data_IF_971550602720
#
_entry.id   IF_971550602720
#
_cell.length_a   1.000
_cell.length_b   1.000
_cell.length_c   1.000
_cell.angle_alpha   90.00
_cell.angle_beta   90.00
_cell.angle_gamma   90.00
#
_symmetry.space_group_name_H-M   'P 1'
#
loop_
_entity.id
_entity.type
_entity.pdbx_description
1 polymer ?
#
# COMPACT_ATOMS: atom_id res chain seq x y z
N UNK A 1 2.65 -15.77 15.59
CA UNK A 1 3.34 -15.41 14.50
C UNK A 1 2.54 -15.62 13.51
N UNK A 2 2.32 -16.71 12.60
CA UNK A 2 1.58 -16.69 11.25
C UNK A 2 -0.31 -15.87 11.27
N UNK A 3 -0.94 -15.81 12.29
CA UNK A 3 -2.12 -15.36 12.82
C UNK A 3 -2.00 -14.09 12.67
N UNK A 4 -0.91 -13.37 13.33
CA UNK A 4 -0.45 -11.73 13.19
C UNK A 4 -0.47 -11.45 11.72
N UNK A 5 0.24 -12.19 11.24
CA UNK A 5 0.74 -11.74 10.00
C UNK A 5 -0.52 -11.60 8.71
N UNK A 6 -1.19 -12.90 8.40
CA UNK A 6 -2.13 -12.87 8.06
C UNK A 6 -3.35 -12.34 9.06
N UNK A 7 -3.49 -12.07 10.01
CA UNK A 7 -4.66 -10.94 10.32
C UNK A 7 -4.52 -9.72 9.91
N UNK A 8 -3.39 -8.42 9.95
CA UNK A 8 -2.90 -7.69 9.52
C UNK A 8 -2.52 -7.85 7.99
N UNK A 9 -2.19 -9.02 7.12
CA UNK A 9 -2.40 -8.72 5.85
C UNK A 9 -4.02 -8.66 5.18
N UNK A 10 -4.95 -9.50 5.97
CA UNK A 10 -6.74 -9.29 5.67
C UNK A 10 -7.19 -7.82 6.05
N UNK A 11 -6.81 -7.20 7.10
CA UNK A 11 -7.06 -5.80 7.69
C UNK A 11 -6.63 -5.01 5.98
N UNK A 12 -5.27 -4.75 5.77
CA UNK A 12 -5.23 -4.25 4.57
C UNK A 12 -5.67 -4.51 3.22
N UNK A 13 -5.61 -5.73 3.19
CA UNK A 13 -6.56 -6.27 1.80
C UNK A 13 -8.12 -5.54 1.93
N UNK A 14 -8.79 -6.10 3.02
CA UNK A 14 -10.08 -5.72 3.29
C UNK A 14 -10.05 -3.90 3.26
N UNK A 15 -9.64 -3.41 3.86
CA UNK A 15 -9.80 -1.73 3.65
C UNK A 15 -9.26 -1.10 2.48
N UNK A 16 -8.34 -1.96 1.74
CA UNK A 16 -8.26 -0.96 0.16
C UNK A 16 -8.84 -1.62 -0.51
N UNK A 17 -9.28 -2.48 -0.57
CA UNK A 17 -10.77 -2.99 -1.47
C UNK A 17 -12.01 -2.02 -1.27
N UNK A 18 -12.13 -2.55 0.47
CA UNK A 18 -13.50 -1.58 0.62
C UNK A 18 -13.57 0.17 0.06
N UNK A 19 -12.36 0.82 0.37
CA UNK A 19 -12.19 2.21 0.17
C UNK A 19 -12.12 2.56 -1.58
N UNK A 20 -11.45 1.62 -1.99
CA UNK A 20 -11.40 1.77 -3.56
C UNK A 20 -12.85 1.41 -4.44
N UNK A 21 -13.51 0.33 -3.75
CA UNK A 21 -14.74 0.38 -3.78
C UNK A 21 -15.94 1.10 -3.90
N UNK A 22 -15.71 1.64 -2.36
CA UNK A 22 -16.13 3.22 -2.64
C UNK A 22 -16.00 4.13 -3.15
N UNK A 23 -14.57 4.82 -3.63
CA UNK A 23 -14.32 5.60 -4.64
C UNK A 23 -14.73 4.90 -5.72
N UNK A 24 -14.68 4.13 -6.34
CA UNK A 24 -15.53 3.69 -7.73
C UNK A 24 -17.23 3.62 -8.09
N UNK A 25 -17.79 3.76 -6.62
CA UNK A 25 -19.32 3.91 -6.90
C UNK A 25 -19.45 5.21 -7.39
N UNK A 26 -18.34 6.05 -7.61
CA UNK A 26 -18.73 7.43 -7.21
C UNK A 26 -18.63 8.54 -8.60
N UNK A 27 -19.18 9.18 -9.26
CA UNK A 27 -19.24 9.42 -10.39
C UNK A 27 -17.69 10.12 -10.93
N UNK A 28 -17.28 9.73 -11.73
CA UNK A 28 -15.36 9.62 -11.91
C UNK A 28 -15.01 11.44 -12.08
N UNK A 29 -15.75 12.08 -12.76
CA UNK A 29 -15.71 13.55 -13.01
C UNK A 29 -15.86 14.78 -12.33
N UNK A 30 -16.24 14.53 -11.33
CA UNK A 30 -16.63 15.79 -10.85
C UNK A 30 -16.47 15.94 -9.06
N UNK A 31 -16.12 14.82 -8.62
CA UNK A 31 -16.44 14.52 -7.03
C UNK A 31 -15.54 14.60 -5.98
N UNK A 32 -15.17 15.11 -5.33
CA UNK A 32 -14.45 15.51 -4.58
C UNK A 32 -14.87 16.24 -2.96
N UNK A 33 -14.49 15.23 -2.04
CA UNK A 33 -14.98 15.59 -0.82
C UNK A 33 -13.34 16.61 0.04
N UNK A 34 -13.65 18.25 -0.02
CA UNK A 34 -12.22 18.31 0.76
C UNK A 34 -12.40 18.16 2.14
N UNK A 35 -11.43 17.40 2.90
CA UNK A 35 -11.28 17.20 4.36
C UNK A 35 -10.75 17.99 5.06
N UNK A 36 -9.32 18.89 4.61
CA UNK A 36 -8.75 19.47 5.71
C UNK A 36 -8.30 20.78 4.26
N UNK A 37 -7.72 21.98 4.54
CA UNK A 37 -6.85 23.06 3.79
C UNK A 37 -5.53 21.92 3.14
N UNK A 38 -5.72 22.07 1.33
CA UNK A 38 -4.98 20.71 0.43
C UNK A 38 -5.19 19.44 0.99
N UNK A 39 -5.80 19.26 1.55
CA UNK A 39 -6.32 17.55 1.59
C UNK A 39 -7.75 16.86 1.02
N UNK A 40 -7.76 16.44 0.04
CA UNK A 40 -8.90 16.38 -0.59
C UNK A 40 -8.76 14.68 -1.52
N UNK A 41 -10.28 13.81 -0.99
CA UNK A 41 -10.68 12.59 -1.92
C UNK A 41 -11.09 12.56 -2.99
N UNK A 42 -10.65 12.44 -4.14
CA UNK A 42 -11.02 12.30 -5.45
C UNK A 42 -10.72 11.48 -6.38
N UNK A 43 -11.54 10.48 -7.23
CA UNK A 43 -11.00 9.71 -8.14
C UNK A 43 -10.32 9.61 -8.92
N UNK A 44 -8.44 8.85 -9.30
CA UNK A 44 -7.75 9.46 -9.66
C UNK A 44 -7.50 8.08 -10.27
N UNK A 45 -7.50 8.07 -11.50
CA UNK A 45 -7.17 6.70 -12.26
C UNK A 45 -5.82 7.30 -12.12
N UNK A 46 -5.08 6.48 -12.23
CA UNK A 46 -3.48 6.52 -12.42
C UNK A 46 -3.49 5.49 -13.82
N UNK A 47 -4.02 6.13 -14.90
CA UNK A 47 -3.41 5.28 -15.96
C UNK A 47 -2.16 4.94 -16.15
N UNK A 48 -1.85 3.23 -16.83
CA UNK A 48 -0.37 3.25 -16.50
C UNK A 48 0.63 3.87 -17.43
N UNK A 49 1.49 4.84 -17.06
CA UNK A 49 1.98 5.45 -17.62
C UNK A 49 3.52 4.21 -17.75
N UNK A 50 4.02 4.14 -18.99
CA UNK A 50 4.95 3.44 -19.99
C UNK A 50 6.04 3.08 -18.31
N UNK A 51 6.65 4.08 -17.33
CA UNK A 51 7.52 4.18 -16.31
C UNK A 51 6.51 3.66 -15.23
N UNK A 52 4.92 3.21 -14.98
CA UNK A 52 4.41 2.74 -13.88
C UNK A 52 5.17 1.67 -13.53
N UNK A 53 4.95 0.39 -14.20
CA UNK A 53 5.39 -0.86 -14.02
C UNK A 53 7.05 -0.70 -13.43
N UNK A 54 8.01 0.07 -14.36
CA UNK A 54 9.32 0.13 -13.19
C UNK A 54 9.26 0.32 -12.38
N UNK A 55 8.98 1.31 -11.87
CA UNK A 55 8.84 1.65 -10.38
C UNK A 55 8.01 0.98 -9.73
N UNK A 56 6.65 0.02 -10.19
CA UNK A 56 6.11 -0.89 -8.93
C UNK A 56 7.45 -1.63 -9.13
N UNK A 57 7.37 -2.79 -10.11
CA UNK A 57 8.76 -3.66 -9.68
C UNK A 57 9.80 -3.49 -8.93
N UNK A 58 10.27 -2.05 -9.26
CA UNK A 58 11.55 -1.63 -8.06
C UNK A 58 11.06 -1.65 -6.95
N UNK A 59 9.85 -1.08 -6.36
CA UNK A 59 9.50 -1.64 -5.16
C UNK A 59 9.36 -2.31 -4.61
N UNK A 60 8.92 -3.43 -5.59
CA UNK A 60 8.68 -4.51 -5.05
C UNK A 60 9.91 -5.64 -5.27
N UNK A 61 10.71 -5.00 -5.80
CA UNK A 61 12.23 -5.73 -5.65
C UNK A 61 12.71 -5.14 -4.46
N UNK A 62 12.63 -3.80 -4.24
CA UNK A 62 13.11 -3.01 -3.03
C UNK A 62 12.96 -3.64 -1.63
N UNK A 63 11.65 -3.90 -1.94
CA UNK A 63 10.55 -4.39 -0.49
C UNK A 63 11.22 -6.13 -0.30
N UNK A 64 11.04 -6.81 -1.36
CA UNK A 64 11.63 -8.22 -1.28
C UNK A 64 13.49 -8.61 -0.94
N UNK A 65 14.06 -7.54 -1.60
CA UNK A 65 15.31 -7.38 -1.18
C UNK A 65 15.60 -6.90 0.38
N UNK A 66 14.65 -6.26 1.04
CA UNK A 66 14.83 -5.64 2.16
C UNK A 66 14.49 -6.80 3.35
N UNK A 67 13.22 -7.37 3.16
CA UNK A 67 12.88 -8.54 3.61
C UNK A 67 13.95 -9.60 3.81
N UNK A 68 14.22 -10.24 2.10
CA UNK A 68 15.98 -11.28 2.04
C UNK A 68 16.53 -10.88 2.98
N UNK A 69 17.46 -9.44 2.97
CA UNK A 69 18.18 -8.90 3.70
C UNK A 69 17.80 -9.23 5.22
N UNK A 70 16.82 -8.67 5.99
CA UNK A 70 16.19 -8.96 7.12
C UNK A 70 16.39 -10.43 7.53
N UNK A 71 15.98 -11.39 6.84
CA UNK A 71 15.85 -12.59 6.96
C UNK A 71 16.67 -13.21 7.37
N UNK A 72 18.48 -12.82 6.20
CA UNK A 72 19.26 -13.08 5.77
C UNK A 72 20.44 -13.34 7.70
N UNK A 73 19.50 -12.07 8.30
CA UNK A 73 20.50 -10.95 9.47
C UNK A 73 20.74 -12.27 10.51
N UNK A 74 19.37 -12.85 10.57
CA UNK A 74 19.04 -13.85 11.54
C UNK A 74 18.53 -13.05 12.93
N UNK A 75 18.84 -11.68 12.83
CA UNK A 75 17.82 -10.73 13.85
C UNK A 75 16.52 -10.70 13.73
N UNK A 76 15.98 -11.98 13.02
CA UNK A 76 14.69 -11.52 12.77
C UNK A 76 13.61 -11.91 14.16
N UNK A 77 13.04 -10.41 14.05
CA UNK A 77 11.51 -10.59 13.99
C UNK A 77 11.29 -11.18 16.02
N UNK A 78 11.33 -11.14 16.62
CA UNK A 78 11.34 -11.07 18.15
C UNK A 78 9.53 -10.46 18.44
N UNK A 79 9.78 -9.32 17.78
CA UNK A 79 8.45 -8.37 18.61
C UNK A 79 7.39 -8.50 17.57
N UNK A 80 5.94 -8.91 18.34
CA UNK A 80 4.95 -8.67 17.42
C UNK A 80 4.71 -7.70 16.26
N UNK A 81 4.98 -6.54 16.37
CA UNK A 81 5.22 -5.32 15.53
C UNK A 81 5.83 -5.72 14.02
N UNK A 82 6.68 -6.05 14.32
CA UNK A 82 7.48 -6.62 12.91
C UNK A 82 6.83 -7.54 12.18
N UNK A 83 5.71 -8.19 12.60
CA UNK A 83 5.18 -9.42 11.89
C UNK A 83 4.23 -8.58 11.34
N UNK A 84 3.24 -7.91 11.75
CA UNK A 84 2.25 -6.69 11.81
C UNK A 84 3.05 -5.84 10.75
N UNK A 85 3.97 -5.53 10.82
CA UNK A 85 4.63 -4.72 9.55
C UNK A 85 5.12 -5.29 8.53
N UNK A 86 5.73 -6.34 8.31
CA UNK A 86 5.41 -7.33 7.10
C UNK A 86 4.26 -7.46 6.67
N UNK A 87 3.46 -8.25 6.99
CA UNK A 87 2.03 -8.47 6.78
C UNK A 87 1.55 -7.81 6.00
N UNK A 88 1.21 -5.98 6.53
CA UNK A 88 1.08 -5.03 5.66
C UNK A 88 1.45 -4.57 4.99
N UNK A 89 3.10 -4.58 4.43
CA UNK A 89 3.53 -4.12 3.44
C UNK A 89 3.06 -4.80 2.39
N UNK A 90 3.71 -6.33 3.03
CA UNK A 90 3.18 -7.14 1.76
C UNK A 90 1.86 -7.51 1.40
N UNK A 91 1.15 -7.04 2.22
CA UNK A 91 -0.35 -7.09 1.86
C UNK A 91 -0.79 -5.94 0.78
N UNK A 92 -0.07 -4.66 0.99
CA UNK A 92 -0.57 -3.31 0.47
C UNK A 92 0.24 -3.63 -1.27
N UNK A 93 1.44 -4.16 -1.03
CA UNK A 93 2.25 -4.54 -2.26
C UNK A 93 1.59 -5.39 -3.35
N UNK A 94 0.66 -6.37 -2.21
CA UNK A 94 0.05 -7.25 -3.27
C UNK A 94 -1.37 -7.07 -3.74
N UNK A 95 -2.07 -5.85 -3.42
CA UNK A 95 -3.51 -5.48 -3.56
C UNK A 95 -3.24 -4.89 -4.83
N UNK A 96 -2.03 -3.26 -4.95
CA UNK A 96 -1.35 -2.64 -6.25
C UNK A 96 -1.35 -3.53 -6.93
N UNK A 97 -0.84 -4.23 -7.15
CA UNK A 97 -0.30 -5.60 -8.15
C UNK A 97 -1.55 -6.05 -8.55
N UNK A 98 -2.21 -6.61 -7.48
CA UNK A 98 -3.64 -7.20 -8.15
C UNK A 98 -4.21 -5.67 -9.21
N UNK A 99 -4.63 -5.33 -8.92
CA UNK A 99 -5.10 -3.71 -9.54
C UNK A 99 -4.74 -3.73 -10.80
N UNK A 100 -3.11 -3.84 -11.14
CA UNK A 100 -2.67 -3.68 -11.66
C UNK A 100 -3.08 -4.39 -12.78
N UNK A 101 -2.95 -5.82 -12.28
CA UNK A 101 -3.37 -6.89 -13.64
C UNK A 101 -4.45 -7.02 -13.90
N UNK A 102 -5.47 -6.79 -13.13
CA UNK A 102 -7.04 -6.58 -13.49
C UNK A 102 -7.59 -5.77 -14.02
N UNK A 103 -7.24 -4.61 -13.76
CA UNK A 103 -7.49 -3.26 -14.14
C UNK A 103 -7.16 -2.08 -14.96
N UNK A 104 -5.93 -2.80 -14.95
CA UNK A 104 -4.74 -2.17 -15.78
C UNK A 104 -4.09 -0.61 -15.27
N UNK A 105 -5.07 -0.64 -14.30
CA UNK A 105 -4.68 0.71 -13.43
C UNK A 105 -4.90 0.78 -11.54
N UNK A 106 -4.26 1.36 -11.09
CA UNK A 106 -4.69 1.66 -9.98
C UNK A 106 -5.76 3.14 -9.61
N UNK A 107 -6.83 2.38 -8.64
CA UNK A 107 -7.24 3.67 -8.16
C UNK A 107 -6.47 4.35 -6.72
N UNK A 108 -6.16 5.45 -6.80
CA UNK A 108 -5.57 6.48 -5.84
C UNK A 108 -6.56 7.82 -5.87
N UNK A 109 -6.85 7.99 -4.34
CA UNK A 109 -8.03 8.49 -4.03
C UNK A 109 -7.40 9.64 -3.06
N UNK A 110 -6.06 8.76 -2.56
CA UNK A 110 -6.31 10.53 -0.78
C UNK A 110 -5.23 11.47 -1.90
N UNK A 111 -5.52 12.65 -2.02
CA UNK A 111 -4.84 14.06 -2.80
C UNK A 111 -3.81 14.98 -1.60
N UNK A 112 -2.79 15.25 -1.38
CA UNK A 112 -2.37 16.30 -0.68
C UNK A 112 -1.49 16.83 -0.82
N UNK A 113 -1.73 18.20 -1.22
CA UNK A 113 -1.13 19.29 -2.17
C UNK A 113 -0.36 18.77 -3.34
N UNK A 114 0.85 19.34 -3.21
CA UNK A 114 1.29 19.20 -3.96
C UNK A 114 1.69 17.39 -4.83
N UNK A 115 1.48 16.45 -3.43
CA UNK A 115 1.96 14.99 -3.22
C UNK A 115 1.12 14.44 -4.26
N UNK A 116 2.04 13.23 -5.33
CA UNK A 116 1.19 12.19 -6.14
C UNK A 116 -0.08 11.68 -5.17
N UNK A 117 -0.99 11.56 -6.03
CA UNK A 117 -2.62 10.51 -5.37
C UNK A 117 -1.97 9.63 -4.75
N UNK A 118 -2.63 8.96 -3.67
CA UNK A 118 -2.31 7.43 -3.21
C UNK A 118 -3.52 7.06 -2.26
N UNK A 119 -3.12 5.47 -2.28
CA UNK A 119 -4.45 4.72 -1.61
C UNK A 119 -4.07 4.32 -0.64
N UNK A 120 -4.98 3.24 0.64
CA UNK A 120 -4.33 2.62 1.60
C UNK A 120 -3.19 1.71 1.71
N UNK A 121 -3.87 0.89 0.16
CA UNK A 121 -2.64 -0.23 -0.05
C UNK A 121 -0.64 0.61 0.22
N UNK A 122 -0.68 1.79 -0.24
CA UNK A 122 0.78 2.93 -0.34
C UNK A 122 0.82 3.04 1.30
N UNK A 123 0.09 3.30 2.12
CA UNK A 123 0.27 3.80 3.15
C UNK A 123 0.58 2.66 3.74
N UNK A 124 0.01 1.41 3.70
CA UNK A 124 0.31 0.02 4.15
C UNK A 124 1.51 -0.34 3.89
N UNK A 125 2.29 -0.35 2.56
CA UNK A 125 3.61 -0.26 2.16
C UNK A 125 4.49 0.19 3.13
N UNK A 126 4.02 1.31 3.11
CA UNK A 126 4.90 2.52 3.98
C UNK A 126 5.36 2.24 5.34
N UNK A 127 3.99 2.42 5.95
CA UNK A 127 4.20 2.53 7.28
C UNK A 127 4.69 0.75 7.92
N UNK A 128 4.13 -0.22 7.29
CA UNK A 128 4.44 -1.30 7.35
C UNK A 128 5.88 -1.92 6.98
N UNK A 129 6.51 -1.05 6.36
CA UNK A 129 8.45 -1.33 5.94
C UNK A 129 8.49 -0.52 7.40
N UNK A 130 8.29 0.86 7.69
CA UNK A 130 8.90 1.41 8.71
C UNK A 130 8.62 0.74 10.07
N UNK A 131 7.29 -0.27 10.31
CA UNK A 131 6.83 -0.55 11.88
C UNK A 131 7.87 -2.07 11.46
N UNK A 132 7.99 -2.38 10.68
CA UNK A 132 8.96 -3.60 10.64
C UNK A 132 10.44 -3.53 10.80
N UNK A 133 11.34 -2.20 9.88
CA UNK A 133 12.48 -1.86 10.80
C UNK A 133 12.83 -1.12 11.94
N UNK A 134 11.53 0.01 12.31
CA UNK A 134 11.80 0.23 14.04
C UNK A 134 11.85 -0.72 14.76
N UNK A 135 11.23 -1.86 14.61
CA UNK A 135 11.12 -3.03 15.60
C UNK A 135 12.46 -4.04 15.58
N UNK A 136 13.08 -3.91 14.66
CA UNK A 136 14.73 -4.51 14.68
C UNK A 136 15.49 -4.08 15.53
N UNK A 137 15.23 -5.29 17.17
CA UNK A 137 16.18 -5.17 18.14
C UNK A 137 16.88 -6.38 18.34
#
# INVERSE_FOLDING_TARGET
MWSTVIGAALVVVLLDRWSKALVRSRPTERWTIAIAPGVSIRHVRAAMRLHTPLIAAAGLLLTVTLLGALLATGRVFREPASWIGIGSAVAGAASNVYDRMHDRCVVDFVCVGWWPAFNVADVAIVVGAATALLSLR
#
